data_IF_804548577136
#
_entry.id   IF_804548577136
#
_cell.length_a   1.000
_cell.length_b   1.000
_cell.length_c   1.000
_cell.angle_alpha   90.00
_cell.angle_beta   90.00
_cell.angle_gamma   90.00
#
_symmetry.space_group_name_H-M   'P 1'
#
loop_
_entity.id
_entity.type
_entity.pdbx_description
1 polymer ?
#
# COMPACT_ATOMS: atom_id res chain seq x y z
N UNK A 1 7.71 -2.19 -8.52
CA UNK A 1 8.71 -1.18 -7.51
C UNK A 1 9.35 -2.63 -6.98
N UNK A 2 10.84 -2.70 -7.59
CA UNK A 2 11.49 -3.83 -7.11
C UNK A 2 12.82 -3.61 -6.15
N UNK A 3 12.82 -2.23 -6.53
CA UNK A 3 14.06 -1.44 -4.94
C UNK A 3 13.59 -1.39 -3.82
N UNK A 4 11.92 -1.17 -3.65
CA UNK A 4 11.21 -0.88 -2.55
C UNK A 4 10.45 -2.52 -2.18
N UNK A 5 10.54 -3.44 -2.74
CA UNK A 5 10.06 -4.44 -2.25
C UNK A 5 10.78 -5.74 -0.97
N UNK A 6 10.06 -5.63 0.39
CA UNK A 6 10.64 -5.93 1.27
C UNK A 6 11.53 -5.03 1.81
N UNK A 7 12.06 -3.77 1.82
CA UNK A 7 12.62 -2.91 2.71
C UNK A 7 12.10 -2.10 3.85
N UNK A 8 10.57 -2.52 3.39
CA UNK A 8 10.18 -1.72 4.92
C UNK A 8 9.99 0.14 5.33
N UNK A 9 10.76 0.51 3.84
CA UNK A 9 10.48 1.88 3.64
C UNK A 9 9.06 3.03 2.89
N UNK A 10 8.00 2.03 3.51
CA UNK A 10 6.33 2.43 2.70
C UNK A 10 6.67 2.35 1.46
N UNK A 11 5.20 2.20 0.56
CA UNK A 11 4.90 2.52 -0.71
C UNK A 11 5.48 3.60 -1.22
N UNK A 12 5.47 3.43 -3.32
CA UNK A 12 5.80 4.98 -3.39
C UNK A 12 4.48 5.99 -4.29
N UNK A 13 4.29 6.31 -3.17
CA UNK A 13 2.79 6.98 -3.29
C UNK A 13 3.34 8.12 -4.09
N UNK A 14 4.46 8.72 -4.46
CA UNK A 14 4.43 9.69 -5.50
C UNK A 14 4.20 9.19 -6.61
N UNK A 15 5.09 7.74 -6.95
CA UNK A 15 4.51 6.91 -8.48
C UNK A 15 3.54 6.85 -8.60
N UNK A 16 2.72 6.03 -7.44
CA UNK A 16 1.18 5.89 -7.42
C UNK A 16 0.19 6.69 -7.74
N UNK A 17 0.33 7.84 -7.09
CA UNK A 17 -0.39 9.13 -7.22
C UNK A 17 0.01 9.20 -9.08
N UNK A 18 1.29 9.40 -9.27
CA UNK A 18 1.28 9.62 -11.05
C UNK A 18 0.16 8.63 -11.99
N UNK A 19 0.57 7.17 -11.41
CA UNK A 19 0.25 6.52 -12.20
C UNK A 19 -1.58 6.68 -12.35
N UNK A 20 -1.95 6.26 -10.89
CA UNK A 20 -3.27 6.76 -10.87
C UNK A 20 -4.36 7.92 -11.89
N UNK A 21 -3.44 9.22 -12.13
CA UNK A 21 -3.65 10.11 -12.82
C UNK A 21 -3.76 10.30 -13.95
N UNK A 22 -2.84 9.06 -14.80
CA UNK A 22 -2.89 8.71 -16.23
C UNK A 22 -3.34 7.42 -16.34
N UNK A 23 -4.32 6.97 -16.26
CA UNK A 23 -5.16 5.71 -16.21
C UNK A 23 -6.81 5.44 -15.86
N UNK A 24 -7.79 5.52 -16.25
CA UNK A 24 -8.50 4.89 -15.58
C UNK A 24 -8.88 3.67 -15.16
N UNK A 25 -7.94 2.76 -14.86
CA UNK A 25 -7.94 1.34 -14.99
C UNK A 25 -7.82 1.58 -13.09
N UNK A 26 -8.00 0.40 -12.06
CA UNK A 26 -7.88 0.19 -11.03
C UNK A 26 -6.85 -0.27 -10.72
N UNK A 27 -5.70 0.53 -9.92
CA UNK A 27 -5.18 -0.20 -9.18
C UNK A 27 -4.49 -0.55 -8.19
N UNK A 28 -3.78 -1.86 -8.06
CA UNK A 28 -3.30 -2.08 -6.79
C UNK A 28 -1.73 -2.15 -6.52
N UNK A 29 -2.05 -1.35 -5.31
CA UNK A 29 -0.13 -1.16 -4.81
C UNK A 29 0.28 -2.21 -4.56
N UNK A 30 1.20 -2.73 -4.79
CA UNK A 30 2.24 -4.09 -4.90
C UNK A 30 3.18 -3.25 -3.92
N UNK A 31 3.68 -3.69 -2.86
CA UNK A 31 5.32 -3.53 -2.09
C UNK A 31 5.07 -2.35 -0.76
N UNK A 32 6.63 -2.05 -0.45
CA UNK A 32 6.74 -1.37 0.70
C UNK A 32 5.79 -1.17 1.87
N UNK A 33 4.69 -1.32 1.94
CA UNK A 33 3.49 -1.33 2.74
C UNK A 33 4.77 -2.36 4.48
N UNK A 34 4.75 -1.06 5.15
CA UNK A 34 5.37 -1.57 6.46
C UNK A 34 4.56 -1.06 7.96
N UNK A 35 3.65 0.14 7.14
CA UNK A 35 2.65 0.43 8.89
C UNK A 35 1.28 0.33 8.62
N UNK A 36 0.64 0.72 9.21
CA UNK A 36 -0.79 0.83 9.54
C UNK A 36 -0.97 2.34 8.67
N UNK A 37 -0.22 3.45 8.69
CA UNK A 37 0.33 4.55 8.03
C UNK A 37 -0.18 4.46 6.45
N UNK A 38 0.77 3.33 6.06
CA UNK A 38 1.03 3.76 4.49
C UNK A 38 -0.43 3.17 3.80
N UNK A 39 -1.13 2.37 4.89
CA UNK A 39 -2.61 1.92 4.60
C UNK A 39 -2.98 3.07 4.18
N UNK A 40 -3.43 4.02 5.30
CA UNK A 40 -4.15 4.60 5.48
C UNK A 40 -3.81 6.08 4.28
N UNK A 41 -2.61 6.11 4.13
CA UNK A 41 -2.32 6.95 2.89
C UNK A 41 -2.67 6.84 1.25
N UNK A 42 -2.47 5.35 0.88
CA UNK A 42 -3.44 4.69 0.02
C UNK A 42 -4.20 4.48 0.04
N UNK A 43 -4.91 4.79 0.67
CA UNK A 43 -6.40 4.77 0.78
C UNK A 43 -7.09 6.13 0.35
N UNK A 44 -5.93 7.12 0.60
CA UNK A 44 -6.32 8.64 -0.12
C UNK A 44 -6.12 8.54 -1.39
N UNK A 45 -5.75 7.62 -1.58
CA UNK A 45 -5.32 7.80 -3.28
C UNK A 45 -6.91 7.67 -4.28
N UNK A 46 -6.91 8.37 -5.11
CA UNK A 46 -7.83 7.82 -5.82
C UNK A 46 -7.60 7.43 -6.65
N UNK A 47 -8.48 5.92 -7.37
CA UNK A 47 -8.01 5.45 -8.36
C UNK A 47 -7.02 3.88 -7.46
N UNK A 48 -6.32 4.20 -6.67
CA UNK A 48 -6.12 3.34 -5.85
C UNK A 48 -7.53 2.04 -5.38
N UNK A 49 -7.51 0.59 -5.48
CA UNK A 49 -8.57 -0.25 -5.48
C UNK A 49 -8.03 -1.45 -4.54
N UNK A 50 -6.97 -1.63 -4.28
CA UNK A 50 -6.66 -2.69 -3.68
C UNK A 50 -4.85 -2.17 -2.95
N UNK A 51 -4.63 -3.33 -2.12
CA UNK A 51 -3.35 -3.12 -1.35
C UNK A 51 -2.81 -4.66 -1.56
N UNK A 52 -1.35 -4.81 -1.63
CA UNK A 52 -0.81 -6.20 -1.39
C UNK A 52 0.51 -5.79 -0.36
N UNK A 53 0.16 -6.85 0.80
CA UNK A 53 1.15 -6.56 2.15
C UNK A 53 1.63 -7.96 2.07
N UNK A 54 2.46 -8.30 2.66
CA UNK A 54 3.22 -9.45 2.70
C UNK A 54 4.12 -9.62 3.89
N UNK A 55 5.42 -8.94 4.01
CA UNK A 55 6.29 -8.95 4.26
C UNK A 55 6.10 -8.32 6.00
N UNK A 56 5.40 -7.43 6.09
CA UNK A 56 4.76 -6.71 7.00
C UNK A 56 3.74 -7.64 8.02
N UNK A 57 2.71 -8.19 7.43
CA UNK A 57 2.37 -9.29 7.85
C UNK A 57 2.70 -10.69 8.35
N UNK A 58 3.61 -10.46 7.81
CA UNK A 58 4.91 -11.96 7.80
C UNK A 58 5.87 -11.62 9.32
N UNK A 59 5.99 -10.32 9.50
CA UNK A 59 6.86 -10.03 10.47
C UNK A 59 6.01 -9.29 11.86
N UNK A 60 4.80 -9.80 11.44
CA UNK A 60 3.89 -8.91 12.83
C UNK A 60 4.20 -7.63 12.91
N UNK A 61 3.95 -6.45 12.10
CA UNK A 61 4.22 -5.14 12.31
C UNK A 61 2.84 -4.27 12.39
N UNK A 62 2.05 -5.56 11.63
CA UNK A 62 0.58 -5.08 12.27
C UNK A 62 -0.15 -6.12 11.80
N UNK A 63 -1.28 -6.79 12.33
CA UNK A 63 -2.07 -7.67 12.01
C UNK A 63 -2.99 -7.24 10.70
N UNK A 64 -3.50 -8.48 10.33
CA UNK A 64 -4.36 -8.07 9.05
C UNK A 64 -5.83 -8.01 9.54
N UNK A 65 -6.25 -7.79 10.97
CA UNK A 65 -7.89 -7.79 11.64
C UNK A 65 -7.30 -6.06 11.74
N UNK A 66 -6.32 -5.62 12.64
CA UNK A 66 -6.10 -3.82 12.67
C UNK A 66 -6.07 -3.02 11.34
N UNK A 67 -5.29 -3.80 9.81
CA UNK A 67 -5.39 -3.08 8.75
C UNK A 67 -7.32 -2.86 7.99
N UNK A 68 -7.53 -4.33 8.59
CA UNK A 68 -8.52 -4.15 7.79
C UNK A 68 -9.87 -3.22 8.97
N UNK A 69 -9.83 -3.32 10.29
CA UNK A 69 -10.68 -2.60 11.02
C UNK A 69 -10.16 -0.59 10.82
N UNK A 70 -9.04 -0.96 10.41
CA UNK A 70 -8.44 0.73 10.24
C UNK A 70 -9.45 0.98 8.39
N UNK A 71 -9.14 0.08 7.72
CA UNK A 71 -9.48 0.78 6.24
C UNK A 71 -11.11 0.38 5.72
N UNK A 72 -12.16 0.11 7.20
CA UNK A 72 -13.61 -0.24 6.75
C UNK A 72 -13.76 0.85 6.97
#
# INVERSE_FOLDING_TARGET
DIDRDGMLNGPNLEKITELTSNTSLPIIASGGVSSLEDLIQLKQIKGVSGVISGKALYENTFSLDEALNLIS
#
